data_IF_387280376674
#
_entry.id   IF_387280376674
#
_cell.length_a   1.000
_cell.length_b   1.000
_cell.length_c   1.000
_cell.angle_alpha   90.00
_cell.angle_beta   90.00
_cell.angle_gamma   90.00
#
_symmetry.space_group_name_H-M   'P 1'
#
loop_
_entity.id
_entity.type
_entity.pdbx_description
1 polymer ?
#
# COMPACT_ATOMS: atom_id res chain seq x y z
N UNK A 1 -10.91 5.22 18.06
CA UNK A 1 -11.29 4.04 18.37
C UNK A 1 -11.72 2.91 17.46
N UNK A 2 -10.30 2.69 17.38
CA UNK A 2 -10.04 1.40 16.40
C UNK A 2 -10.64 0.63 16.66
N UNK A 3 -11.61 0.22 15.40
CA UNK A 3 -12.25 -1.44 14.62
C UNK A 3 -11.05 -2.05 14.75
N UNK A 4 -11.91 -3.01 15.97
CA UNK A 4 -10.82 -4.71 15.86
C UNK A 4 -10.86 -5.17 14.97
N UNK A 5 -9.91 -6.18 14.47
CA UNK A 5 -9.69 -6.65 13.07
C UNK A 5 -11.15 -7.68 13.35
N UNK A 6 -11.52 -8.20 12.01
CA UNK A 6 -12.75 -9.29 11.96
C UNK A 6 -11.96 -10.35 12.24
N UNK A 7 -12.82 -11.04 13.86
CA UNK A 7 -12.37 -12.37 14.30
C UNK A 7 -13.30 -13.20 13.32
N UNK A 8 -12.80 -14.18 12.61
CA UNK A 8 -13.62 -14.66 11.59
C UNK A 8 -15.32 -14.28 12.08
N UNK A 9 -15.55 -13.58 11.27
CA UNK A 9 -17.20 -13.22 11.19
C UNK A 9 -17.24 -13.76 9.50
N UNK A 10 -18.17 -14.91 9.49
CA UNK A 10 -18.58 -15.61 8.75
C UNK A 10 -20.02 -14.83 8.36
N UNK A 11 -19.78 -13.94 7.62
CA UNK A 11 -21.31 -13.31 7.40
C UNK A 11 -22.06 -14.85 6.77
N UNK A 12 -22.90 -14.71 7.24
CA UNK A 12 -24.11 -16.04 6.65
C UNK A 12 -25.02 -15.19 5.40
N UNK A 13 -25.33 -14.48 5.58
CA UNK A 13 -26.08 -14.01 3.96
C UNK A 13 -24.56 -13.94 2.90
N UNK A 14 -25.28 -14.81 1.54
CA UNK A 14 -24.42 -14.51 0.20
C UNK A 14 -24.07 -13.17 -0.61
N UNK A 15 -23.38 -12.62 -0.51
CA UNK A 15 -23.12 -11.15 -1.50
C UNK A 15 -23.68 -11.50 -2.94
N UNK A 16 -24.87 -11.10 -2.93
CA UNK A 16 -25.98 -10.80 -4.70
C UNK A 16 -25.17 -9.76 -5.30
N UNK A 17 -24.56 -10.51 -6.53
CA UNK A 17 -23.96 -9.42 -7.33
C UNK A 17 -22.18 -9.57 -7.65
N UNK A 18 -21.91 -9.84 -6.30
CA UNK A 18 -20.38 -9.70 -6.35
C UNK A 18 -19.48 -11.11 -6.34
N UNK A 19 -18.49 -11.26 -6.75
CA UNK A 19 -17.68 -12.38 -6.76
C UNK A 19 -17.46 -13.15 -5.49
N UNK A 20 -17.89 -14.36 -5.37
CA UNK A 20 -17.58 -15.09 -3.54
C UNK A 20 -16.59 -16.08 -4.01
N UNK A 21 -15.79 -16.27 -5.21
CA UNK A 21 -15.01 -17.28 -5.02
C UNK A 21 -14.38 -17.40 -6.69
N UNK A 22 -13.32 -18.33 -6.96
CA UNK A 22 -12.61 -18.58 -7.79
C UNK A 22 -11.77 -19.86 -8.01
N UNK A 23 -12.00 -20.32 -8.70
CA UNK A 23 -10.72 -21.40 -9.41
C UNK A 23 -10.07 -21.61 -10.38
N UNK A 24 -8.85 -21.77 -10.24
CA UNK A 24 -7.76 -21.71 -11.46
C UNK A 24 -7.31 -23.04 -11.30
N UNK A 25 -7.07 -23.68 -12.57
CA UNK A 25 -6.57 -24.93 -12.74
C UNK A 25 -4.62 -24.56 -12.77
N UNK A 26 -3.91 -25.46 -12.34
CA UNK A 26 -2.72 -25.36 -12.75
C UNK A 26 -2.14 -26.12 -13.75
N UNK A 27 -1.09 -25.90 -14.26
CA UNK A 27 -0.64 -25.88 -15.70
C UNK A 27 0.48 -26.96 -15.60
N UNK A 28 1.26 -27.22 -14.43
CA UNK A 28 2.25 -27.95 -14.10
C UNK A 28 2.73 -29.23 -14.51
N UNK A 29 1.03 -29.90 -14.88
CA UNK A 29 0.87 -31.10 -15.20
C UNK A 29 0.29 -32.15 -13.77
N UNK A 30 0.03 -31.38 -12.33
CA UNK A 30 -0.51 -32.04 -11.22
C UNK A 30 -1.50 -32.16 -11.72
N UNK A 31 -2.08 -31.57 -12.02
CA UNK A 31 -4.22 -31.71 -12.20
C UNK A 31 -4.33 -30.94 -11.48
N UNK A 32 -3.91 -30.05 -10.20
CA UNK A 32 -4.26 -29.66 -9.56
C UNK A 32 -4.69 -28.20 -10.04
N UNK A 33 -5.76 -27.92 -8.68
CA UNK A 33 -6.46 -26.47 -8.77
C UNK A 33 -6.27 -25.65 -7.29
N UNK A 34 -6.19 -24.09 -7.68
CA UNK A 34 -6.21 -22.94 -6.59
C UNK A 34 -7.33 -22.62 -6.69
N UNK A 35 -8.04 -22.53 -5.17
CA UNK A 35 -9.03 -22.25 -4.69
C UNK A 35 -9.00 -20.74 -4.12
N UNK A 36 -10.32 -19.68 -4.20
CA UNK A 36 -9.90 -18.60 -3.69
C UNK A 36 -11.55 -17.90 -3.54
N UNK A 37 -11.59 -17.51 -1.80
CA UNK A 37 -12.96 -17.23 -1.49
C UNK A 37 -12.82 -15.41 -1.12
N UNK A 38 -13.54 -14.73 -1.25
CA UNK A 38 -13.86 -13.69 -0.91
C UNK A 38 -15.22 -13.00 0.10
N UNK A 39 -14.82 -12.24 1.28
CA UNK A 39 -15.75 -12.06 1.75
C UNK A 39 -15.34 -10.29 1.79
N UNK A 40 -17.22 -9.80 1.84
CA UNK A 40 -17.22 -8.37 2.23
C UNK A 40 -18.07 -7.36 3.50
N UNK A 41 -17.88 -6.81 3.49
CA UNK A 41 -18.71 -6.09 4.76
C UNK A 41 -19.60 -5.34 3.96
N UNK A 42 -20.39 -4.95 4.58
CA UNK A 42 -21.89 -4.42 4.50
C UNK A 42 -21.94 -2.85 3.61
N UNK A 43 -20.58 -2.52 2.88
CA UNK A 43 -20.35 -1.82 2.03
C UNK A 43 -19.56 -2.00 1.06
N UNK A 44 -19.79 -3.28 0.80
CA UNK A 44 -19.56 -4.27 -0.78
C UNK A 44 -18.11 -4.14 -0.75
N UNK A 45 -17.55 -4.05 0.42
CA UNK A 45 -15.87 -3.49 0.30
C UNK A 45 -15.49 -5.14 0.58
N UNK A 46 -14.26 -5.82 -0.01
CA UNK A 46 -13.85 -7.01 0.80
C UNK A 46 -13.14 -6.57 1.73
N UNK A 47 -13.03 -7.41 2.77
CA UNK A 47 -12.79 -7.32 4.19
C UNK A 47 -11.66 -8.79 4.86
N UNK A 48 -12.15 -9.74 3.63
CA UNK A 48 -11.34 -11.27 3.95
C UNK A 48 -11.05 -11.96 2.67
N UNK A 49 -9.72 -12.15 1.99
CA UNK A 49 -9.48 -13.48 1.55
C UNK A 49 -9.31 -13.99 1.85
N UNK A 50 -9.52 -15.39 1.50
CA UNK A 50 -9.03 -16.78 1.67
C UNK A 50 -8.77 -17.66 0.61
N UNK A 51 -7.15 -18.18 0.24
CA UNK A 51 -7.04 -18.70 -0.70
C UNK A 51 -5.84 -19.98 -0.68
N UNK A 52 -6.16 -20.83 -1.57
CA UNK A 52 -5.05 -22.00 -1.53
C UNK A 52 -3.65 -21.12 -2.38
N UNK A 53 -2.58 -22.05 -2.03
CA UNK A 53 -1.27 -21.70 -2.86
C UNK A 53 -0.44 -22.68 -3.39
N UNK A 54 0.60 -22.56 -3.84
CA UNK A 54 1.19 -23.71 -4.95
C UNK A 54 2.01 -24.80 -3.63
N UNK A 55 1.75 -24.47 -2.29
CA UNK A 55 2.39 -25.25 -1.39
C UNK A 55 1.69 -26.32 -0.95
N UNK A 56 1.75 -27.34 -0.53
CA UNK A 56 1.41 -28.60 -0.08
C UNK A 56 0.10 -28.40 0.89
N UNK A 57 -0.75 -28.27 1.66
CA UNK A 57 -1.35 -27.35 2.68
C UNK A 57 -1.42 -25.98 2.45
N UNK A 58 -1.37 -25.25 1.64
CA UNK A 58 -0.96 -24.01 1.60
C UNK A 58 -1.95 -22.91 1.24
N UNK A 59 -2.21 -22.64 2.74
CA UNK A 59 -3.20 -21.43 2.65
C UNK A 59 -2.78 -19.70 3.20
N UNK A 60 -3.35 -18.93 2.12
CA UNK A 60 -3.04 -17.60 2.45
C UNK A 60 -4.35 -17.09 2.76
N UNK A 61 -4.42 -16.22 3.43
CA UNK A 61 -5.48 -15.27 4.31
C UNK A 61 -4.74 -13.89 4.39
N UNK A 62 -5.72 -12.93 3.58
CA UNK A 62 -5.79 -11.63 3.96
C UNK A 62 -6.90 -10.77 4.48
N UNK A 63 -6.97 -10.33 5.48
CA UNK A 63 -8.10 -9.25 6.04
C UNK A 63 -7.20 -8.10 6.21
N UNK A 64 -8.72 -7.06 5.46
CA UNK A 64 -8.61 -5.70 5.34
C UNK A 64 -9.26 -4.69 6.39
N UNK A 65 -9.25 -3.84 7.68
CA UNK A 65 -9.82 -2.92 8.00
C UNK A 65 -9.68 -1.97 7.17
N UNK A 66 -10.72 -1.20 7.28
CA UNK A 66 -11.49 0.71 6.60
C UNK A 66 -11.83 1.52 8.10
N UNK A 67 -11.37 2.29 7.45
CA UNK A 67 -12.35 3.78 7.97
C UNK A 67 -13.35 4.00 7.69
N UNK A 68 -14.03 5.49 7.95
CA UNK A 68 -15.32 5.78 7.82
C UNK A 68 -15.46 5.84 6.24
N UNK A 69 -14.57 6.67 5.62
CA UNK A 69 -14.67 7.14 4.13
C UNK A 69 -14.18 5.78 3.21
N UNK A 70 -13.28 4.90 3.52
CA UNK A 70 -13.15 3.48 2.60
C UNK A 70 -11.60 3.21 2.48
N UNK A 71 -11.00 3.88 3.49
CA UNK A 71 -9.07 3.61 3.18
C UNK A 71 -8.69 2.66 4.09
N UNK A 72 -8.20 1.69 3.49
CA UNK A 72 -7.29 0.63 4.45
C UNK A 72 -6.76 1.01 5.89
N UNK A 73 -7.00 0.80 6.76
CA UNK A 73 -6.57 0.90 7.97
C UNK A 73 -5.57 0.08 8.50
N UNK A 74 -5.76 -0.89 8.33
CA UNK A 74 -5.19 -2.36 8.74
C UNK A 74 -5.19 -3.19 7.43
N UNK A 75 -3.77 -3.81 7.34
CA UNK A 75 -4.13 -5.14 6.23
C UNK A 75 -3.37 -6.61 7.04
N UNK A 76 -3.58 -7.34 7.34
CA UNK A 76 -3.05 -8.36 7.83
C UNK A 76 -2.82 -9.58 6.86
N UNK A 77 -1.46 -10.05 6.07
CA UNK A 77 -1.60 -11.01 5.31
C UNK A 77 -0.59 -12.30 6.33
N UNK A 78 -1.52 -13.20 6.42
CA UNK A 78 -1.43 -15.10 6.86
C UNK A 78 -0.97 -15.78 5.21
N UNK A 79 0.27 -15.95 5.58
CA UNK A 79 1.07 -17.41 4.77
C UNK A 79 1.41 -18.76 5.75
N UNK A 80 0.30 -19.60 5.00
CA UNK A 80 0.45 -20.66 5.86
C UNK A 80 0.92 -22.09 5.17
N UNK A 81 1.55 -23.17 5.17
CA UNK A 81 1.80 -24.68 4.69
C UNK A 81 2.41 -25.86 5.49
N UNK A 82 2.01 -26.69 4.82
CA UNK A 82 1.94 -27.99 5.73
C UNK A 82 3.40 -28.43 5.99
N UNK A 83 3.51 -28.27 7.52
CA UNK A 83 5.73 -28.48 7.50
C UNK A 83 6.01 -27.16 7.77
N UNK A 84 5.77 -25.97 7.88
CA UNK A 84 6.16 -24.47 7.21
C UNK A 84 5.54 -23.86 8.74
N UNK A 85 6.84 -23.20 8.92
CA UNK A 85 6.18 -21.96 9.81
C UNK A 85 5.15 -20.75 9.42
N UNK A 86 4.13 -20.85 10.27
CA UNK A 86 3.06 -19.59 10.04
C UNK A 86 3.44 -18.41 10.00
N UNK A 87 3.56 -17.55 8.90
CA UNK A 87 4.38 -16.06 8.59
C UNK A 87 2.97 -15.00 8.51
N UNK A 88 3.05 -14.35 9.26
CA UNK A 88 1.80 -13.38 9.59
C UNK A 88 2.50 -11.96 9.14
N UNK A 89 2.12 -11.05 8.02
CA UNK A 89 2.86 -9.62 8.06
C UNK A 89 1.16 -8.96 8.27
N UNK A 90 1.78 -7.21 9.12
CA UNK A 90 0.43 -7.00 9.74
C UNK A 90 1.55 -5.61 9.07
N UNK A 91 0.47 -4.66 8.24
CA UNK A 91 0.54 -2.95 7.82
C UNK A 91 -0.87 -2.40 8.52
N UNK A 92 -0.09 -1.53 8.73
CA UNK A 92 -1.36 -0.28 9.58
C UNK A 92 -0.55 1.05 8.76
N UNK A 93 -2.18 1.49 8.08
CA UNK A 93 -1.70 3.16 7.65
C UNK A 93 -2.17 3.93 8.59
N UNK A 94 -2.02 4.91 8.37
CA UNK A 94 -2.57 6.25 9.67
C UNK A 94 -2.19 7.49 8.30
N UNK A 95 -3.65 8.14 8.56
CA UNK A 95 -3.52 9.26 7.83
C UNK A 95 -3.96 10.49 8.24
N UNK A 96 -3.90 11.75 7.97
CA UNK A 96 -4.15 12.54 8.84
C UNK A 96 -5.61 12.84 8.31
N UNK A 97 -6.55 14.35 8.82
CA UNK A 97 -7.55 15.03 8.93
C UNK A 97 -7.79 15.35 7.64
N UNK A 98 -7.58 15.11 6.31
CA UNK A 98 -7.27 15.47 5.17
C UNK A 98 -7.41 14.07 4.26
N UNK A 99 -7.26 13.18 4.83
CA UNK A 99 -7.42 11.98 4.38
C UNK A 99 -6.18 11.50 3.59
N UNK A 100 -5.38 12.12 3.68
CA UNK A 100 -3.43 11.93 3.20
C UNK A 100 -2.83 10.80 4.34
N UNK A 101 -1.80 9.61 3.44
CA UNK A 101 -1.29 8.62 3.87
C UNK A 101 0.05 9.53 5.02
N UNK A 102 -0.21 9.50 5.94
CA UNK A 102 1.14 10.15 6.94
C UNK A 102 1.89 8.89 7.60
N UNK A 103 1.45 7.87 7.64
CA UNK A 103 2.04 6.85 8.10
C UNK A 103 2.16 5.09 7.43
N UNK A 104 2.98 4.66 7.38
CA UNK A 104 2.91 3.15 6.76
C UNK A 104 3.86 2.38 7.43
N UNK A 105 3.53 1.48 8.37
CA UNK A 105 4.10 0.51 9.49
C UNK A 105 4.02 -1.13 9.32
N UNK A 106 4.68 -1.82 9.33
CA UNK A 106 4.78 -3.40 8.95
C UNK A 106 5.57 -4.22 10.19
N UNK A 107 5.19 -5.41 10.55
CA UNK A 107 5.18 -6.18 11.35
C UNK A 107 5.17 -7.47 11.32
N UNK A 108 6.26 -7.96 11.20
CA UNK A 108 6.69 -9.44 11.01
C UNK A 108 6.22 -10.49 12.14
N UNK A 109 5.55 -11.21 12.03
CA UNK A 109 5.50 -12.46 12.77
C UNK A 109 5.06 -11.89 14.42
N UNK A 110 4.12 -10.71 14.37
CA UNK A 110 4.26 -9.95 15.90
C UNK A 110 5.50 -9.31 16.45
N UNK A 111 6.67 -9.92 15.56
CA UNK A 111 8.09 -8.87 16.09
C UNK A 111 7.70 -7.96 16.25
N UNK A 112 9.18 -6.93 16.19
CA UNK A 112 9.08 -5.29 15.78
C UNK A 112 8.11 -4.55 15.10
N UNK A 113 7.42 -3.95 15.49
CA UNK A 113 6.91 -3.09 13.99
C UNK A 113 8.38 -2.42 13.66
N UNK A 114 7.97 -2.09 12.84
CA UNK A 114 9.20 -1.13 11.76
C UNK A 114 8.10 -0.37 11.20
N UNK A 115 8.77 1.00 10.66
CA UNK A 115 8.16 1.89 9.92
C UNK A 115 8.52 2.11 8.56
N UNK A 116 7.72 2.04 7.54
CA UNK A 116 8.21 1.84 6.21
C UNK A 116 8.45 2.97 5.28
N UNK A 117 7.01 3.45 5.66
CA UNK A 117 7.16 5.24 4.99
C UNK A 117 6.86 6.30 5.79
N UNK A 118 7.06 7.34 6.05
CA UNK A 118 6.12 8.37 6.61
C UNK A 118 6.39 9.59 5.23
N UNK A 119 5.05 10.35 5.85
CA UNK A 119 5.10 11.21 4.32
C UNK A 119 4.58 12.63 5.44
N UNK A 120 5.36 13.66 4.57
CA UNK A 120 4.58 14.97 5.35
C UNK A 120 3.77 15.87 3.90
N UNK A 121 3.12 16.67 4.21
CA UNK A 121 2.51 17.12 3.28
C UNK A 121 2.62 18.50 3.00
N UNK A 122 2.70 19.66 2.42
CA UNK A 122 2.37 20.93 1.93
C UNK A 122 1.23 21.76 2.50
N UNK A 123 0.90 22.68 2.51
CA UNK A 123 -0.46 23.27 2.84
C UNK A 123 -1.40 23.21 1.95
N UNK A 124 -1.09 23.22 0.36
CA UNK A 124 -1.84 22.45 -0.72
C UNK A 124 -1.82 21.53 -1.09
N UNK A 125 -1.60 20.10 0.42
CA UNK A 125 -1.92 18.81 -0.77
C UNK A 125 -0.62 17.99 -1.40
N UNK A 126 0.63 18.75 -1.37
CA UNK A 126 1.13 18.23 -2.09
C UNK A 126 2.45 17.11 -1.33
N UNK A 127 3.16 16.32 -1.92
CA UNK A 127 4.09 15.21 -1.01
C UNK A 127 5.28 16.38 -0.93
N UNK A 128 5.27 16.37 0.57
CA UNK A 128 6.55 17.92 1.08
C UNK A 128 7.75 17.08 0.92
N UNK A 129 7.77 15.43 1.92
CA UNK A 129 8.90 14.83 2.44
C UNK A 129 8.94 13.51 2.46
N UNK A 130 9.03 12.26 2.13
CA UNK A 130 8.72 10.74 2.37
C UNK A 130 10.26 10.17 2.94
N UNK A 131 9.99 9.70 4.24
CA UNK A 131 10.98 8.99 5.11
C UNK A 131 10.58 7.89 4.74
N UNK A 132 12.12 7.02 4.62
CA UNK A 132 11.64 4.92 4.31
C UNK A 132 12.44 5.10 5.36
N UNK A 133 11.73 3.74 5.90
CA UNK A 133 12.46 3.25 7.34
C UNK A 133 12.69 3.60 8.35
N UNK A 134 11.94 4.99 8.67
CA UNK A 134 12.72 6.05 9.81
C UNK A 134 13.90 6.27 9.59
N UNK A 135 14.51 6.32 8.47
CA UNK A 135 16.19 6.58 8.53
C UNK A 135 16.07 8.17 7.73
N UNK A 136 16.53 9.47 8.46
CA UNK A 136 16.49 9.82 8.07
C UNK A 136 17.20 10.37 6.61
N UNK A 137 18.37 9.52 6.61
CA UNK A 137 19.34 9.30 5.01
C UNK A 137 18.67 9.04 4.26
N UNK A 138 17.92 8.69 4.62
CA UNK A 138 16.20 7.59 3.32
C UNK A 138 15.45 8.45 2.97
N UNK A 139 15.52 9.70 3.57
CA UNK A 139 14.17 10.91 3.56
C UNK A 139 14.48 11.67 1.85
N UNK A 140 13.71 11.76 1.00
CA UNK A 140 13.10 12.65 -0.32
C UNK A 140 12.26 13.87 0.22
N UNK A 141 12.96 14.82 -0.12
CA UNK A 141 12.29 16.03 0.03
C UNK A 141 12.04 16.46 -1.68
N UNK A 142 10.15 16.96 -1.87
CA UNK A 142 10.08 17.30 -3.07
C UNK A 142 9.81 19.01 -3.01
N UNK A 143 9.65 19.60 -3.93
CA UNK A 143 9.50 21.22 -4.22
C UNK A 143 8.83 21.07 -5.74
N UNK A 144 7.82 22.04 -5.67
CA UNK A 144 7.62 22.19 -7.11
C UNK A 144 7.53 23.76 -7.43
N UNK A 145 6.68 23.75 -8.51
CA UNK A 145 6.32 25.06 -9.43
C UNK A 145 5.12 25.52 -9.14
N UNK A 146 4.67 27.03 -9.63
CA UNK A 146 3.35 27.34 -9.39
C UNK A 146 1.89 26.62 -9.98
N UNK A 147 2.66 25.63 -10.87
CA UNK A 147 1.64 24.64 -11.65
C UNK A 147 2.17 23.51 -10.92
N UNK A 148 2.47 23.56 -9.59
CA UNK A 148 2.40 22.00 -8.64
C UNK A 148 3.17 20.86 -9.55
N UNK A 149 3.92 20.99 -10.28
CA UNK A 149 5.00 20.21 -10.89
C UNK A 149 6.20 20.08 -10.46
N UNK A 150 6.22 18.72 -10.10
CA UNK A 150 7.72 18.33 -9.15
C UNK A 150 8.74 19.49 -10.21
N UNK A 151 9.51 20.05 -9.53
CA UNK A 151 10.56 21.23 -9.88
C UNK A 151 11.90 20.48 -8.86
N UNK A 152 12.12 19.70 -7.90
CA UNK A 152 13.16 19.32 -7.27
C UNK A 152 12.88 17.92 -6.48
N UNK A 153 13.78 17.05 -6.24
CA UNK A 153 13.93 15.48 -6.01
C UNK A 153 15.30 15.70 -5.29
N UNK A 154 15.06 15.71 -3.35
CA UNK A 154 16.21 15.92 -2.83
C UNK A 154 16.20 14.90 -1.86
N UNK A 155 17.55 14.36 -1.64
CA UNK A 155 17.89 13.51 -0.58
C UNK A 155 19.05 13.08 -0.57
N UNK A 156 20.07 12.44 0.87
CA UNK A 156 21.10 12.77 0.73
C UNK A 156 22.09 11.90 0.03
N UNK A 157 21.34 10.97 -0.74
CA UNK A 157 22.02 10.12 -1.75
C UNK A 157 21.59 10.16 -3.31
N UNK A 158 20.91 11.19 -3.47
CA UNK A 158 20.00 11.50 -4.81
C UNK A 158 19.97 12.84 -4.78
N UNK A 159 20.24 13.66 -5.46
CA UNK A 159 19.32 14.82 -5.95
C UNK A 159 19.33 14.37 -7.66
N UNK A 160 18.32 15.43 -8.04
CA UNK A 160 17.44 16.28 -9.07
C UNK A 160 16.57 17.30 -9.15
N UNK A 161 17.05 18.23 -9.90
CA UNK A 161 16.49 19.77 -10.01
C UNK A 161 16.13 19.93 -11.57
N UNK A 162 14.62 20.19 -12.15
CA UNK A 162 14.33 20.74 -13.68
C UNK A 162 13.96 22.14 -13.36
N UNK A 163 14.96 22.92 -14.11
CA UNK A 163 15.10 24.29 -14.37
C UNK A 163 14.01 24.71 -15.33
N UNK A 164 12.48 24.10 -15.62
CA UNK A 164 11.39 24.72 -16.31
C UNK A 164 11.00 25.90 -16.71
N UNK A 165 11.73 27.06 -15.52
CA UNK A 165 11.28 28.48 -15.32
C UNK A 165 12.19 29.18 -14.99
N UNK A 166 13.79 28.57 -14.97
CA UNK A 166 14.38 29.58 -14.47
C UNK A 166 15.51 29.08 -15.79
N UNK A 167 16.55 29.86 -15.96
CA UNK A 167 17.72 29.69 -16.69
C UNK A 167 18.84 28.72 -15.61
N UNK A 168 19.23 27.57 -16.80
CA UNK A 168 20.65 26.75 -16.44
C UNK A 168 21.17 26.44 -17.19
N UNK A 169 22.63 26.71 -16.96
CA UNK A 169 23.48 26.22 -17.97
C UNK A 169 23.52 26.48 -19.53
N UNK A 170 22.49 27.36 -20.02
CA UNK A 170 22.34 28.32 -20.73
C UNK A 170 21.08 28.02 -21.53
N UNK A 171 20.76 26.93 -20.86
CA UNK A 171 18.66 27.13 -21.54
C UNK A 171 17.80 28.25 -20.71
N UNK A 172 17.03 28.34 -22.10
CA UNK A 172 15.96 29.52 -21.82
C UNK A 172 14.79 28.81 -21.04
N UNK A 173 14.37 29.50 -20.07
CA UNK A 173 12.97 29.39 -19.32
C UNK A 173 11.78 28.58 -20.58
N UNK A 174 11.50 27.46 -20.20
CA UNK A 174 10.32 26.91 -21.18
C UNK A 174 9.06 26.74 -20.29
N UNK A 175 8.07 27.33 -20.49
CA UNK A 175 6.68 27.66 -19.32
C UNK A 175 5.94 26.61 -19.91
N UNK A 176 5.88 26.12 -20.84
CA UNK A 176 5.01 25.38 -21.55
C UNK A 176 5.29 23.71 -20.78
N UNK A 177 6.18 23.56 -20.85
CA UNK A 177 6.43 22.47 -19.33
C UNK A 177 7.87 21.08 -20.64
N UNK A 178 8.01 22.14 -21.44
CA UNK A 178 8.77 21.45 -22.56
C UNK A 178 10.89 21.43 -21.54
N UNK A 179 11.09 20.06 -21.52
CA UNK A 179 12.56 19.91 -21.44
C UNK A 179 13.49 20.33 -22.50
N UNK A 180 14.77 21.40 -22.53
CA UNK A 180 16.00 21.32 -23.04
C UNK A 180 16.63 20.84 -22.52
N UNK A 181 17.62 20.44 -23.35
CA UNK A 181 18.55 19.26 -23.49
C UNK A 181 19.90 19.80 -22.78
#
# INVERSE_FOLDING_TARGET
MGIPLPIDILHPGGYKGFQTGSITALLDGSGGYLYSSFYYDNRERVIQTKQTNHLTGGIEKEFIAYNFVGQPTKKLHIHSATGKTTQSELFVYTYDQAGRLTETTHQLNGGTTVSLAKNTYDELGRLKTNMKGNNTNLTSTYSYNIRSWVKSISSPLFQQTLYYNDTYGGGSPRYNGNIQP
#
